data_IF_179660401533
#
_entry.id   IF_179660401533
#
_cell.length_a   1.000
_cell.length_b   1.000
_cell.length_c   1.000
_cell.angle_alpha   90.00
_cell.angle_beta   90.00
_cell.angle_gamma   90.00
#
_symmetry.space_group_name_H-M   'P 1'
#
loop_
_entity.id
_entity.type
_entity.pdbx_description
1 polymer ?
#
# COMPACT_ATOMS: atom_id res chain seq x y z
N UNK A 1 28.82 11.27 -17.25
CA UNK A 1 28.87 9.56 -16.28
C UNK A 1 27.97 9.97 -14.66
N UNK A 2 28.18 11.32 -14.11
CA UNK A 2 26.84 11.73 -13.05
C UNK A 2 25.53 12.16 -13.61
N UNK A 3 25.60 13.07 -15.27
CA UNK A 3 24.08 13.57 -15.91
C UNK A 3 23.56 12.13 -15.63
N UNK A 4 24.02 11.50 -17.05
CA UNK A 4 23.46 10.12 -17.87
C UNK A 4 22.69 9.01 -16.23
N UNK A 5 23.72 9.04 -15.03
CA UNK A 5 23.20 8.60 -13.95
C UNK A 5 22.01 8.80 -13.54
N UNK A 6 22.13 10.65 -13.65
CA UNK A 6 20.76 11.57 -12.54
C UNK A 6 19.43 10.95 -13.50
N UNK A 7 19.69 11.32 -15.13
CA UNK A 7 18.56 11.19 -16.16
C UNK A 7 18.09 9.35 -15.61
N UNK A 8 19.21 8.28 -15.46
CA UNK A 8 18.51 6.82 -15.58
C UNK A 8 18.01 6.89 -13.84
N UNK A 9 18.59 7.33 -13.23
CA UNK A 9 17.61 6.81 -11.73
C UNK A 9 16.19 7.79 -12.10
N UNK A 10 16.47 8.64 -12.50
CA UNK A 10 14.65 9.27 -12.78
C UNK A 10 13.84 9.22 -12.99
N UNK A 11 14.07 8.32 -14.26
CA UNK A 11 13.26 7.45 -15.22
C UNK A 11 13.36 5.70 -14.50
N UNK A 12 13.86 5.33 -13.86
CA UNK A 12 13.81 4.21 -13.44
C UNK A 12 12.81 4.37 -12.13
N UNK A 13 12.96 5.62 -11.16
CA UNK A 13 11.81 5.89 -10.53
C UNK A 13 10.51 6.21 -11.35
N UNK A 14 10.29 6.73 -12.20
CA UNK A 14 9.27 7.19 -13.20
C UNK A 14 8.57 6.02 -13.31
N UNK A 15 9.40 5.04 -13.90
CA UNK A 15 9.14 3.55 -14.50
C UNK A 15 7.79 3.22 -13.31
N UNK A 16 8.86 2.64 -12.09
CA UNK A 16 8.14 2.18 -10.67
C UNK A 16 6.57 2.89 -10.47
N UNK A 17 6.96 4.11 -10.00
CA UNK A 17 5.69 5.17 -9.80
C UNK A 17 4.86 4.66 -10.75
N UNK A 18 4.50 4.62 -12.24
CA UNK A 18 3.81 4.65 -13.17
C UNK A 18 3.49 3.15 -12.67
N UNK A 19 4.30 2.13 -12.38
CA UNK A 19 3.94 0.73 -12.14
C UNK A 19 2.98 0.89 -10.92
N UNK A 20 3.11 1.40 -9.98
CA UNK A 20 2.82 1.21 -8.72
C UNK A 20 1.30 2.23 -9.15
N UNK A 21 0.91 3.11 -9.47
CA UNK A 21 -0.13 3.55 -9.86
C UNK A 21 -1.07 2.50 -10.74
N UNK A 22 -0.20 1.98 -11.79
CA UNK A 22 -1.33 0.95 -12.60
C UNK A 22 -1.35 -0.10 -11.87
N UNK A 23 -0.85 -0.64 -10.76
CA UNK A 23 -1.24 -1.98 -10.07
C UNK A 23 -2.11 -1.65 -9.35
N UNK A 24 -2.52 -0.33 -8.96
CA UNK A 24 -3.44 0.20 -7.31
C UNK A 24 -4.54 1.07 -7.75
N UNK A 25 -4.88 1.43 -9.27
CA UNK A 25 -5.67 2.45 -9.90
C UNK A 25 -7.04 2.63 -9.31
N UNK A 26 -7.83 1.75 -8.87
CA UNK A 26 -8.81 1.05 -8.25
C UNK A 26 -9.11 1.72 -6.92
N UNK A 27 -7.95 1.36 -5.96
CA UNK A 27 -7.86 1.77 -4.70
C UNK A 27 -7.41 3.03 -4.39
N UNK A 28 -6.71 3.95 -5.56
CA UNK A 28 -6.24 4.96 -5.28
C UNK A 28 -6.85 6.09 -6.13
N UNK A 29 -7.97 5.29 -6.78
CA UNK A 29 -8.83 6.35 -7.31
C UNK A 29 -10.23 7.14 -6.00
N UNK A 30 -10.29 6.08 -5.81
CA UNK A 30 -11.25 5.79 -4.44
C UNK A 30 -11.18 6.61 -3.37
N UNK A 31 -9.40 6.30 -3.25
CA UNK A 31 -8.92 7.07 -2.20
C UNK A 31 -8.83 9.02 -2.29
N UNK A 32 -8.78 8.68 -3.80
CA UNK A 32 -8.61 10.47 -4.21
C UNK A 32 -10.52 11.09 -3.96
N UNK A 33 -11.55 10.86 -3.55
CA UNK A 33 -12.99 11.14 -2.90
C UNK A 33 -12.77 11.20 -1.57
N UNK A 34 -13.50 12.39 -0.95
CA UNK A 34 -13.99 12.25 0.65
C UNK A 34 -14.71 10.97 -0.06
N UNK A 35 -14.42 9.94 1.74
CA UNK A 35 -15.36 8.66 1.38
C UNK A 35 -15.62 8.36 2.95
N UNK A 36 -17.06 7.79 2.94
CA UNK A 36 -17.08 7.02 4.06
C UNK A 36 -17.86 5.95 4.03
N UNK A 37 -17.20 4.93 5.20
CA UNK A 37 -17.45 3.26 5.49
C UNK A 37 -18.20 3.24 6.80
N UNK A 38 -19.79 2.62 6.49
CA UNK A 38 -20.51 1.95 7.29
C UNK A 38 -20.15 1.32 7.37
N UNK A 39 -19.98 1.22 9.21
CA UNK A 39 -19.32 0.32 10.04
C UNK A 39 -20.26 -0.72 10.99
N UNK A 40 -21.14 0.46 11.42
CA UNK A 40 -21.74 -0.26 12.35
C UNK A 40 -23.46 0.16 12.47
N UNK A 41 -24.36 -0.54 13.05
CA UNK A 41 -25.90 0.07 13.13
C UNK A 41 -26.03 -0.12 14.53
N UNK A 42 -26.58 1.56 15.05
CA UNK A 42 -26.71 1.55 15.93
C UNK A 42 -27.98 1.24 16.95
N UNK A 43 -28.72 1.27 15.86
CA UNK A 43 -30.27 1.31 16.61
C UNK A 43 -30.88 0.11 16.16
N UNK A 44 -32.04 -0.31 17.07
CA UNK A 44 -32.82 -1.52 16.77
C UNK A 44 -33.51 -1.46 15.74
N UNK A 45 -33.81 -0.41 15.29
CA UNK A 45 -34.65 -0.37 14.18
C UNK A 45 -33.95 0.58 13.09
N UNK A 46 -32.77 0.25 12.34
CA UNK A 46 -32.46 1.60 11.43
C UNK A 46 -33.27 1.55 10.40
N UNK A 47 -33.26 2.74 9.19
CA UNK A 47 -34.54 2.91 8.13
C UNK A 47 -33.72 1.80 7.19
N UNK A 48 -35.04 1.41 6.51
CA UNK A 48 -34.67 0.88 5.74
C UNK A 48 -34.13 1.42 4.65
N UNK A 49 -33.57 0.28 3.72
CA UNK A 49 -32.52 0.29 2.64
C UNK A 49 -33.31 1.30 1.53
N UNK A 50 -34.49 1.54 1.09
CA UNK A 50 -35.47 2.13 0.00
C UNK A 50 -35.71 3.89 0.77
N UNK A 51 -35.64 3.94 1.90
CA UNK A 51 -35.64 4.81 2.63
C UNK A 51 -34.93 5.79 3.02
N UNK A 52 -33.71 4.80 3.16
CA UNK A 52 -32.08 5.46 3.07
C UNK A 52 -31.94 5.84 1.86
N UNK A 53 -32.06 4.92 0.42
CA UNK A 53 -31.72 5.64 -1.30
C UNK A 53 -32.57 6.78 -1.22
N UNK A 54 -33.78 6.77 -0.92
CA UNK A 54 -34.61 7.95 -0.86
C UNK A 54 -34.45 9.08 0.04
N UNK A 55 -33.70 9.00 0.73
CA UNK A 55 -33.22 10.41 2.00
C UNK A 55 -31.44 10.66 1.41
N UNK A 56 -30.97 9.58 0.67
CA UNK A 56 -29.28 9.99 0.07
C UNK A 56 -29.98 11.05 -0.90
N UNK A 57 -30.80 10.66 -1.93
CA UNK A 57 -31.28 11.66 -3.18
C UNK A 57 -31.94 13.10 -2.51
N UNK A 58 -32.46 13.02 -2.05
CA UNK A 58 -33.04 14.34 -1.25
C UNK A 58 -31.70 15.56 -0.40
N UNK A 59 -30.98 14.53 0.35
CA UNK A 59 -29.48 14.74 0.32
C UNK A 59 -28.42 15.52 -0.51
N UNK A 60 -28.37 14.94 -0.88
CA UNK A 60 -27.61 15.06 -2.74
C UNK A 60 -28.34 16.26 -3.17
N UNK A 61 -29.60 16.32 -3.32
CA UNK A 61 -30.23 17.27 -4.24
C UNK A 61 -30.53 18.35 -3.46
N UNK A 62 -30.45 18.29 -2.18
CA UNK A 62 -30.46 19.71 -1.25
C UNK A 62 -29.28 20.49 -0.97
N UNK A 63 -28.29 19.60 -1.20
CA UNK A 63 -26.34 20.03 -0.92
C UNK A 63 -26.18 20.48 -2.66
N UNK A 64 -26.67 20.41 -3.64
CA UNK A 64 -26.21 20.11 -5.02
C UNK A 64 -25.01 19.47 -5.25
N UNK A 65 -25.10 17.98 -4.38
CA UNK A 65 -24.09 17.16 -4.88
C UNK A 65 -24.03 16.09 -5.18
N UNK A 66 -23.10 15.46 -5.59
CA UNK A 66 -23.12 13.86 -6.24
C UNK A 66 -22.78 12.88 -5.17
N UNK A 67 -23.37 11.80 -4.96
CA UNK A 67 -22.56 10.98 -4.02
C UNK A 67 -23.22 9.64 -5.01
N UNK A 68 -22.04 8.76 -4.78
CA UNK A 68 -21.59 7.72 -5.15
C UNK A 68 -21.61 6.60 -3.77
N UNK A 69 -22.31 5.33 -4.52
CA UNK A 69 -22.36 4.38 -3.49
C UNK A 69 -21.33 3.19 -4.06
N UNK A 70 -20.52 2.78 -3.73
CA UNK A 70 -20.19 1.64 -3.96
C UNK A 70 -20.55 0.06 -3.59
N UNK A 71 -20.65 -0.55 -5.03
CA UNK A 71 -21.12 -1.82 -4.65
C UNK A 71 -19.97 -3.02 -5.58
N UNK A 72 -19.38 -3.84 -4.64
CA UNK A 72 -18.54 -5.29 -4.80
C UNK A 72 -18.93 -6.06 -5.35
N UNK A 73 -18.68 -6.03 -6.39
CA UNK A 73 -19.78 -7.15 -7.75
C UNK A 73 -18.32 -8.17 -7.36
N UNK A 74 -18.52 -9.74 -7.28
CA UNK A 74 -17.54 -10.84 -6.90
C UNK A 74 -17.39 -11.49 -8.62
N UNK A 75 -16.18 -11.46 -8.90
CA UNK A 75 -15.34 -12.53 -9.66
C UNK A 75 -15.46 -14.16 -9.22
N UNK A 76 -15.74 -14.66 -10.30
CA UNK A 76 -15.27 -16.00 -10.28
C UNK A 76 -13.71 -16.10 -9.94
N UNK A 77 -12.77 -15.36 -10.20
CA UNK A 77 -11.53 -15.09 -9.88
C UNK A 77 -11.05 -15.29 -8.40
N UNK A 78 -12.23 -14.83 -7.45
CA UNK A 78 -12.37 -14.63 -6.20
C UNK A 78 -12.00 -12.57 -5.82
N UNK A 79 -11.59 -12.14 -7.03
CA UNK A 79 -11.44 -10.94 -6.70
C UNK A 79 -12.83 -9.99 -7.09
N UNK A 80 -12.89 -8.35 -6.67
CA UNK A 80 -14.10 -8.18 -6.25
C UNK A 80 -13.85 -6.64 -7.47
N UNK A 81 -15.29 -6.61 -8.80
CA UNK A 81 -15.13 -5.56 -9.47
C UNK A 81 -15.71 -4.28 -8.66
N UNK A 82 -15.43 -3.09 -8.64
CA UNK A 82 -16.50 -2.33 -7.91
C UNK A 82 -17.25 -1.15 -9.09
N UNK A 83 -18.40 -0.98 -8.97
CA UNK A 83 -19.70 -0.53 -9.32
C UNK A 83 -19.88 0.48 -8.74
N UNK A 84 -20.55 1.78 -9.36
CA UNK A 84 -21.17 2.81 -8.78
C UNK A 84 -22.34 3.19 -9.23
N UNK A 85 -23.29 2.87 -7.58
CA UNK A 85 -24.51 4.05 -8.10
C UNK A 85 -24.40 5.20 -7.59
N UNK A 86 -25.25 6.50 -8.60
CA UNK A 86 -25.29 7.83 -8.06
C UNK A 86 -26.38 7.83 -7.67
N UNK A 87 -26.61 9.19 -6.61
CA UNK A 87 -27.62 9.83 -5.61
C UNK A 87 -27.05 11.53 -6.23
N UNK A 88 -28.15 12.16 -6.35
CA UNK A 88 -28.05 13.57 -7.00
C UNK A 88 -27.92 13.49 -8.45
N UNK A 89 -28.12 15.13 -9.33
CA UNK A 89 -27.66 15.50 -10.21
C UNK A 89 -26.71 15.33 -11.36
N UNK A 90 -25.17 15.40 -10.50
CA UNK A 90 -24.40 15.24 -11.24
C UNK A 90 -23.80 14.09 -12.19
N UNK A 91 -23.02 13.92 -12.66
CA UNK A 91 -22.69 12.39 -13.98
C UNK A 91 -21.39 12.30 -12.80
N UNK A 92 -21.32 10.60 -12.79
CA UNK A 92 -19.79 10.16 -12.71
C UNK A 92 -18.87 10.34 -13.85
N UNK A 93 -17.57 10.46 -12.90
CA UNK A 93 -16.58 10.54 -14.01
C UNK A 93 -16.57 9.31 -15.38
N UNK A 94 -16.28 9.28 -16.22
CA UNK A 94 -15.89 8.09 -17.85
C UNK A 94 -15.48 6.71 -16.79
N UNK A 95 -13.96 7.47 -15.61
CA UNK A 95 -13.29 6.68 -14.91
C UNK A 95 -13.57 5.37 -13.96
N UNK A 96 -15.13 5.78 -13.64
CA UNK A 96 -15.86 5.02 -12.85
C UNK A 96 -16.88 4.15 -13.35
N UNK A 97 -16.77 3.01 -13.38
CA UNK A 97 -18.36 2.14 -14.06
C UNK A 97 -19.43 2.22 -13.29
N UNK A 98 -20.62 3.03 -13.79
CA UNK A 98 -21.63 2.58 -13.75
C UNK A 98 -22.64 1.46 -13.51
N UNK A 99 -23.08 1.22 -12.36
CA UNK A 99 -23.94 -0.11 -11.97
C UNK A 99 -24.84 0.11 -12.70
N UNK A 100 -25.36 -1.29 -13.28
CA UNK A 100 -26.54 -1.34 -14.07
C UNK A 100 -27.96 -1.86 -12.63
N UNK A 101 -28.86 -1.17 -13.33
CA UNK A 101 -29.94 -2.00 -12.51
C UNK A 101 -29.91 -3.87 -11.79
N UNK A 102 -29.67 -4.09 -12.37
CA UNK A 102 -29.98 -5.98 -12.17
C UNK A 102 -28.76 -6.04 -11.04
N UNK A 103 -27.14 -5.06 -11.36
CA UNK A 103 -26.51 -5.18 -10.20
C UNK A 103 -26.43 -4.20 -8.50
N UNK A 104 -27.48 -3.35 -9.60
CA UNK A 104 -27.66 -2.62 -7.71
C UNK A 104 -28.47 -3.54 -7.23
N UNK A 105 -29.67 -4.28 -7.64
CA UNK A 105 -30.79 -4.98 -7.15
C UNK A 105 -30.09 -6.43 -6.53
N UNK A 106 -29.57 -7.02 -7.15
CA UNK A 106 -28.59 -7.95 -6.59
C UNK A 106 -27.46 -7.56 -5.22
N UNK A 107 -26.77 -6.74 -5.40
CA UNK A 107 -25.65 -6.44 -4.54
C UNK A 107 -26.09 -5.00 -3.98
N UNK A 108 -26.75 -4.44 -3.58
CA UNK A 108 -27.51 -3.55 -2.81
C UNK A 108 -27.19 -3.48 -1.45
N UNK A 109 -27.09 -4.87 -0.80
CA UNK A 109 -27.30 -5.21 0.31
C UNK A 109 -25.52 -4.92 0.94
N UNK A 110 -24.56 -5.28 -0.37
CA UNK A 110 -23.64 -5.18 0.20
C UNK A 110 -22.09 -4.07 0.14
N UNK A 111 -23.14 -2.56 0.02
CA UNK A 111 -22.83 -1.68 0.07
C UNK A 111 -22.41 -0.80 1.11
N UNK A 112 -21.55 -1.16 1.11
CA UNK A 112 -20.47 -0.64 2.96
C UNK A 112 -20.41 0.48 2.45
N UNK A 113 -19.96 1.29 1.26
CA UNK A 113 -18.69 2.52 1.42
C UNK A 113 -19.69 3.41 0.23
N UNK A 114 -19.73 5.15 0.35
CA UNK A 114 -20.47 5.91 0.15
C UNK A 114 -19.36 7.00 0.06
N UNK A 115 -19.11 7.36 -1.45
CA UNK A 115 -17.89 9.10 -1.77
C UNK A 115 -18.53 9.94 -2.34
N UNK A 116 -18.27 11.57 -1.98
CA UNK A 116 -18.46 12.40 -2.32
C UNK A 116 -17.72 12.54 -3.87
N UNK A 117 -18.56 12.34 -4.65
CA UNK A 117 -17.75 13.28 -6.07
C UNK A 117 -17.65 14.35 -6.65
N UNK A 118 -18.84 14.95 -6.54
CA UNK A 118 -18.89 16.77 -6.65
C UNK A 118 -19.67 17.23 -6.01
N UNK A 119 -20.10 18.53 -5.34
CA UNK A 119 -20.90 19.35 -4.42
C UNK A 119 -19.96 19.83 -3.57
N UNK A 120 -21.28 20.56 -2.40
CA UNK A 120 -20.59 21.34 -1.12
C UNK A 120 -20.97 20.29 -0.18
N UNK A 121 -21.85 18.84 -0.34
CA UNK A 121 -21.42 18.27 1.11
C UNK A 121 -20.24 17.52 1.63
N UNK A 122 -20.01 18.13 2.72
CA UNK A 122 -18.80 17.70 3.72
C UNK A 122 -19.17 15.68 4.07
N UNK A 123 -17.90 15.40 4.06
CA UNK A 123 -18.08 13.71 4.63
C UNK A 123 -18.53 13.89 5.76
N UNK A 124 -18.25 14.82 6.67
CA UNK A 124 -19.18 15.09 8.39
C UNK A 124 -20.52 15.17 8.14
N UNK A 125 -21.15 16.02 7.42
CA UNK A 125 -22.32 16.19 7.34
C UNK A 125 -23.07 15.08 7.07
N UNK A 126 -22.47 14.08 5.82
CA UNK A 126 -22.92 12.76 5.15
C UNK A 126 -22.71 11.59 6.56
N UNK A 127 -21.62 11.49 7.23
CA UNK A 127 -21.95 10.90 8.69
C UNK A 127 -22.87 11.08 9.51
N UNK A 128 -23.12 12.24 9.86
CA UNK A 128 -23.89 12.54 10.83
C UNK A 128 -25.09 12.47 10.20
N UNK A 129 -25.71 12.56 8.67
CA UNK A 129 -27.09 12.16 8.18
C UNK A 129 -26.99 10.60 8.28
N UNK A 130 -25.78 9.98 8.36
CA UNK A 130 -26.12 7.96 8.54
C UNK A 130 -26.28 8.05 10.11
N UNK A 131 -26.01 8.80 10.70
CA UNK A 131 -26.27 8.19 12.44
C UNK A 131 -27.32 8.49 12.52
N UNK A 132 -28.11 9.64 11.97
CA UNK A 132 -29.51 10.06 11.85
C UNK A 132 -30.64 8.78 11.81
N UNK A 133 -29.83 8.11 10.38
CA UNK A 133 -30.36 6.96 9.77
C UNK A 133 -30.19 5.30 10.90
N UNK A 134 -29.44 5.57 12.17
CA UNK A 134 -29.21 4.54 12.47
C UNK A 134 -27.90 3.68 12.60
N UNK A 135 -27.18 4.43 11.06
CA UNK A 135 -26.08 3.76 10.83
C UNK A 135 -24.84 4.82 11.12
N UNK A 136 -23.72 4.11 11.92
CA UNK A 136 -22.39 4.42 12.36
C UNK A 136 -21.55 4.47 11.07
N UNK A 137 -21.15 5.86 10.86
CA UNK A 137 -20.09 5.22 9.69
C UNK A 137 -18.87 6.36 9.83
N UNK A 138 -17.62 5.93 9.58
CA UNK A 138 -16.30 6.44 10.08
C UNK A 138 -16.00 7.45 8.90
N UNK A 139 -15.78 8.40 8.55
CA UNK A 139 -15.29 9.30 7.68
C UNK A 139 -14.03 9.45 8.00
N UNK A 140 -13.78 8.80 5.93
CA UNK A 140 -12.30 9.18 5.40
C UNK A 140 -12.07 10.54 4.70
N UNK A 141 -11.14 11.41 4.82
CA UNK A 141 -10.63 12.40 4.04
C UNK A 141 -10.20 11.98 2.86
N UNK A 142 -10.09 12.58 1.65
CA UNK A 142 -9.31 11.92 0.42
C UNK A 142 -7.56 11.77 0.91
N UNK A 143 -7.40 11.38 0.14
CA UNK A 143 -5.93 11.02 0.73
C UNK A 143 -4.79 12.42 -0.41
N UNK A 144 -4.04 12.53 0.72
CA UNK A 144 -3.27 13.74 -0.11
C UNK A 144 -1.95 12.96 -1.38
N UNK A 145 -2.12 13.26 -1.73
CA UNK A 145 -0.74 12.68 -3.62
C UNK A 145 0.46 12.54 -2.42
N UNK A 146 0.70 13.66 -1.93
CA UNK A 146 2.25 14.19 -1.68
C UNK A 146 2.17 13.29 -0.01
N UNK A 147 1.36 12.79 0.46
CA UNK A 147 1.38 12.27 1.93
C UNK A 147 1.88 10.65 1.22
N UNK A 148 1.03 10.15 0.72
CA UNK A 148 0.77 9.21 -0.24
C UNK A 148 1.88 8.75 -0.78
N UNK A 149 2.47 9.46 -1.87
CA UNK A 149 4.02 9.54 -2.47
C UNK A 149 5.33 9.38 -0.97
N UNK A 150 4.82 9.65 -0.05
CA UNK A 150 6.15 9.97 1.03
C UNK A 150 6.08 8.72 1.69
N UNK A 151 4.96 8.10 1.89
CA UNK A 151 4.67 6.55 2.68
C UNK A 151 4.71 5.95 1.22
N UNK A 152 4.48 6.00 0.27
CA UNK A 152 4.85 4.96 -0.84
C UNK A 152 6.18 4.74 -0.87
N UNK A 153 6.93 5.49 -0.69
CA UNK A 153 8.57 5.60 -1.16
C UNK A 153 9.17 5.21 0.12
N UNK A 154 8.66 5.65 1.65
CA UNK A 154 9.09 5.05 2.67
C UNK A 154 9.07 3.87 2.89
N UNK A 155 8.19 3.05 2.61
CA UNK A 155 8.05 1.45 3.12
C UNK A 155 8.30 0.84 2.26
N UNK A 156 8.58 -0.95 2.37
CA UNK A 156 8.60 -2.04 1.79
C UNK A 156 9.56 -2.22 1.41
N UNK A 157 9.85 -2.77 -0.06
CA UNK A 157 10.56 -3.23 -1.21
C UNK A 157 11.04 -1.62 -2.17
N UNK A 158 9.92 -0.48 -1.71
CA UNK A 158 10.09 0.41 -2.29
C UNK A 158 11.24 1.27 -1.88
N UNK A 159 11.24 1.43 -0.39
CA UNK A 159 12.75 2.02 0.48
C UNK A 159 13.93 1.86 -0.18
N UNK A 160 14.06 0.24 -0.31
CA UNK A 160 14.93 -0.42 -0.59
C UNK A 160 15.79 -0.11 -2.38
N UNK A 161 14.94 0.20 -3.28
CA UNK A 161 15.20 0.64 -4.77
C UNK A 161 15.51 2.13 -4.19
N UNK A 162 14.67 3.21 -3.71
CA UNK A 162 15.69 4.26 -3.75
C UNK A 162 16.77 4.09 -2.89
N UNK A 163 16.60 3.52 -1.93
CA UNK A 163 18.07 3.21 -1.19
C UNK A 163 19.14 3.44 -1.94
N UNK A 164 19.00 2.34 -3.01
CA UNK A 164 20.03 1.95 -3.93
C UNK A 164 20.53 2.97 -5.14
N UNK A 165 19.68 3.72 -5.66
CA UNK A 165 20.01 4.84 -5.98
C UNK A 165 20.19 6.11 -5.56
N UNK A 166 19.96 6.34 -4.46
CA UNK A 166 20.88 7.23 -3.77
C UNK A 166 22.54 7.04 -3.14
N UNK A 167 22.34 5.85 -2.85
CA UNK A 167 23.83 4.90 -2.57
C UNK A 167 24.90 5.31 -3.85
N UNK A 168 24.32 5.00 -5.19
CA UNK A 168 24.55 5.06 -6.49
C UNK A 168 25.00 6.68 -6.59
N UNK A 169 24.03 7.60 -6.28
CA UNK A 169 23.95 8.90 -6.36
C UNK A 169 25.41 9.33 -5.82
N UNK A 170 25.07 8.87 -4.54
CA UNK A 170 26.42 9.18 -3.61
C UNK A 170 27.84 8.65 -3.90
N UNK A 171 28.00 7.92 -4.29
CA UNK A 171 28.91 7.35 -4.87
C UNK A 171 29.67 8.12 -6.03
N UNK A 172 28.54 8.14 -7.22
CA UNK A 172 29.54 9.09 -8.41
C UNK A 172 29.60 10.61 -7.91
N UNK A 173 28.81 10.93 -6.79
CA UNK A 173 28.90 12.19 -6.58
C UNK A 173 30.13 12.86 -5.98
N UNK A 174 30.96 11.63 -5.03
CA UNK A 174 32.31 11.31 -4.72
C UNK A 174 33.21 11.10 -5.46
N UNK A 175 32.96 10.40 -6.39
CA UNK A 175 34.34 10.13 -7.18
C UNK A 175 34.29 11.23 -8.49
N UNK A 176 33.21 12.16 -8.66
CA UNK A 176 33.31 13.29 -9.49
C UNK A 176 34.42 14.54 -8.55
N UNK A 177 33.68 14.06 -7.27
CA UNK A 177 34.73 15.79 -6.36
C UNK A 177 35.99 15.12 -6.27
N UNK A 178 36.55 14.07 -5.95
CA UNK A 178 37.53 13.73 -6.08
C UNK A 178 38.48 14.16 -7.62
N UNK A 179 37.87 13.86 -9.19
CA UNK A 179 38.19 13.85 -10.13
C UNK A 179 38.72 15.64 -10.34
N UNK A 180 37.64 16.15 -9.40
CA UNK A 180 37.90 17.31 -9.89
C UNK A 180 38.80 18.52 -8.71
N UNK A 181 39.22 17.21 -7.84
CA UNK A 181 40.04 18.07 -6.84
C UNK A 181 41.37 18.93 -7.41
N UNK A 182 42.32 18.59 -8.17
CA UNK A 182 43.24 18.88 -9.22
C UNK A 182 42.64 20.34 -9.86
N UNK A 183 41.56 20.45 -10.64
CA UNK A 183 41.15 21.29 -10.90
C UNK A 183 40.73 22.46 -9.59
N UNK A 184 40.19 22.37 -8.68
CA UNK A 184 39.93 23.17 -7.11
C UNK A 184 40.98 23.94 -6.64
N UNK A 185 42.37 23.03 -6.79
CA UNK A 185 43.42 23.27 -6.13
C UNK A 185 44.03 24.76 -7.21
N UNK A 186 43.41 24.45 -8.20
CA UNK A 186 44.25 25.95 -9.04
C UNK A 186 43.19 26.75 -9.72
N UNK A 187 41.93 26.66 -8.88
CA UNK A 187 41.31 27.91 -9.18
C UNK A 187 41.11 28.16 -7.81
N UNK A 188 41.73 27.65 -7.21
CA UNK A 188 41.79 28.30 -4.98
C UNK A 188 43.35 29.09 -5.54
N UNK A 189 44.64 28.74 -6.29
CA UNK A 189 45.49 29.33 -6.53
C UNK A 189 45.17 30.88 -7.48
N UNK A 190 44.26 30.44 -8.08
CA UNK A 190 44.18 31.73 -9.28
C UNK A 190 43.05 32.65 -8.33
N UNK A 191 43.22 32.67 -6.89
CA UNK A 191 42.10 33.81 -6.18
C UNK A 191 40.63 33.14 -6.12
N UNK A 192 40.15 32.34 -6.44
CA UNK A 192 38.79 31.82 -6.97
C UNK A 192 38.47 31.80 -4.89
N UNK A 193 37.65 31.79 -4.04
CA UNK A 193 37.29 31.63 -3.20
C UNK A 193 36.46 30.11 -3.22
N UNK A 194 36.46 29.52 -1.99
CA UNK A 194 36.58 28.08 -2.09
C UNK A 194 34.38 27.91 -1.84
N UNK A 195 33.93 28.72 -1.15
CA UNK A 195 32.67 29.09 -1.62
C UNK A 195 31.72 29.11 -2.78
N UNK A 196 32.43 30.08 -3.83
CA UNK A 196 32.26 30.33 -5.74
C UNK A 196 32.11 28.76 -5.97
N UNK A 197 33.03 28.15 -5.89
CA UNK A 197 33.77 26.88 -6.19
C UNK A 197 32.44 25.61 -5.95
N UNK A 198 32.56 25.69 -4.22
CA UNK A 198 30.85 24.93 -4.20
C UNK A 198 29.73 25.36 -4.75
N UNK A 199 29.47 26.37 -4.30
CA UNK A 199 28.05 26.79 -4.97
C UNK A 199 27.91 26.50 -5.96
N UNK A 200 28.66 26.38 -7.00
CA UNK A 200 29.00 26.66 -8.85
C UNK A 200 29.03 25.09 -8.99
N UNK A 201 29.52 24.21 -8.33
CA UNK A 201 28.78 22.55 -8.53
C UNK A 201 27.89 22.43 -7.82
N UNK A 202 26.78 23.09 -6.47
CA UNK A 202 25.94 22.84 -6.04
C UNK A 202 24.57 22.60 -7.24
N UNK A 203 24.98 24.62 -7.83
CA UNK A 203 23.63 24.92 -9.18
C UNK A 203 23.75 23.80 -10.26
N UNK A 204 25.24 23.60 -10.75
CA UNK A 204 25.26 22.49 -11.85
C UNK A 204 24.13 21.06 -11.29
N UNK A 205 24.11 20.86 -10.24
CA UNK A 205 23.71 19.09 -9.88
C UNK A 205 22.36 19.65 -10.03
N UNK A 206 21.74 21.23 -9.28
CA UNK A 206 20.19 21.40 -9.07
C UNK A 206 19.77 21.56 -10.69
N UNK A 207 20.45 21.87 -11.70
CA UNK A 207 20.41 21.98 -13.05
C UNK A 207 20.28 20.77 -13.57
N UNK A 208 21.00 19.45 -13.41
CA UNK A 208 21.18 18.54 -13.66
C UNK A 208 19.88 18.01 -13.16
N UNK A 209 19.79 17.72 -11.80
CA UNK A 209 18.46 17.30 -11.24
C UNK A 209 17.13 17.82 -11.95
N UNK A 210 17.09 18.92 -11.75
CA UNK A 210 15.73 19.58 -12.12
C UNK A 210 15.42 19.25 -14.02
N UNK A 211 16.82 19.27 -14.72
CA UNK A 211 16.25 18.63 -15.93
C UNK A 211 15.91 17.41 -16.17
N UNK A 212 16.66 16.80 -15.39
CA UNK A 212 16.22 15.28 -15.09
C UNK A 212 14.67 15.17 -14.68
N UNK A 213 14.23 15.65 -13.89
CA UNK A 213 12.96 15.33 -13.05
C UNK A 213 11.72 15.99 -14.14
N UNK A 214 11.98 17.10 -14.76
CA UNK A 214 11.42 17.46 -15.98
C UNK A 214 11.08 16.63 -17.18
N UNK A 215 12.37 16.18 -17.52
CA UNK A 215 11.81 14.93 -18.79
C UNK A 215 11.38 13.31 -18.39
N UNK A 216 11.62 13.38 -17.29
CA UNK A 216 10.79 11.93 -16.04
C UNK A 216 9.46 12.43 -15.87
N UNK A 217 9.04 13.71 -15.99
CA UNK A 217 7.68 13.89 -15.59
C UNK A 217 7.09 14.31 -16.61
N UNK A 218 7.50 14.28 -18.21
CA UNK A 218 6.77 14.76 -18.99
C UNK A 218 7.19 13.29 -19.57
N UNK A 219 7.51 12.15 -19.62
CA UNK A 219 7.45 10.99 -20.40
C UNK A 219 6.65 10.36 -19.49
N UNK A 220 6.67 10.55 -17.97
CA UNK A 220 5.19 9.50 -17.20
C UNK A 220 4.56 9.85 -17.04
N UNK A 221 4.02 11.59 -17.62
CA UNK A 221 2.55 11.84 -17.54
C UNK A 221 2.43 11.64 -19.25
N UNK A 222 3.17 11.58 -20.20
CA UNK A 222 2.55 10.96 -21.65
C UNK A 222 2.17 9.60 -21.51
N UNK A 223 3.15 8.68 -20.20
CA UNK A 223 2.53 7.23 -20.54
C UNK A 223 1.52 7.08 -19.99
N UNK A 224 1.23 8.16 -18.60
CA UNK A 224 -0.30 7.98 -17.67
C UNK A 224 -1.28 7.89 -18.90
N UNK A 225 -1.20 9.40 -19.29
CA UNK A 225 -2.16 9.84 -20.63
C UNK A 225 -2.59 8.48 -21.60
N UNK A 226 -1.46 7.83 -22.28
CA UNK A 226 -1.80 6.81 -22.90
C UNK A 226 -2.38 5.56 -21.88
N UNK A 227 -2.34 5.28 -20.87
CA UNK A 227 -2.99 4.65 -20.21
C UNK A 227 -4.52 4.84 -19.98
N UNK A 228 -5.03 6.32 -19.96
CA UNK A 228 -6.19 6.87 -19.65
C UNK A 228 -6.30 6.94 -18.06
N UNK A 229 -4.84 7.64 -17.58
CA UNK A 229 -4.98 7.41 -15.99
C UNK A 229 -4.16 9.20 -15.75
N UNK A 230 -4.47 9.84 -16.56
CA UNK A 230 -3.95 11.32 -17.11
C UNK A 230 -5.15 12.33 -15.86
N UNK A 231 -5.45 11.54 -14.78
CA UNK A 231 -6.33 12.10 -13.50
C UNK A 231 -5.14 13.11 -13.06
N UNK A 232 -5.62 14.14 -12.29
CA UNK A 232 -4.68 15.14 -11.66
C UNK A 232 -4.04 14.82 -10.27
N UNK A 233 -4.80 13.72 -9.95
CA UNK A 233 -4.53 12.88 -8.51
C UNK A 233 -3.43 11.82 -8.96
N UNK A 234 -3.13 11.19 -10.19
CA UNK A 234 -2.00 10.80 -10.55
C UNK A 234 -0.71 11.32 -11.25
N UNK A 235 -0.84 12.43 -11.88
CA UNK A 235 0.20 13.59 -12.02
C UNK A 235 0.48 14.32 -11.01
N UNK A 236 -0.39 14.38 -9.97
CA UNK A 236 0.29 15.38 -8.66
C UNK A 236 1.02 14.00 -8.00
N UNK A 237 0.41 12.89 -7.52
CA UNK A 237 1.39 11.29 -7.07
C UNK A 237 2.55 11.35 -7.67
N UNK A 238 2.99 11.41 -9.20
CA UNK A 238 3.84 11.14 -10.02
C UNK A 238 4.94 12.49 -9.29
N UNK A 239 4.51 13.95 -9.92
CA UNK A 239 5.55 14.98 -9.29
C UNK A 239 5.77 14.82 -7.85
N UNK A 240 4.91 14.70 -7.34
CA UNK A 240 5.57 14.30 -5.41
C UNK A 240 6.47 13.45 -5.58
N UNK A 241 6.66 12.26 -5.89
CA UNK A 241 7.58 11.17 -6.00
C UNK A 241 8.66 11.57 -6.22
N UNK A 242 8.62 12.10 -7.80
CA UNK A 242 9.77 12.63 -8.28
C UNK A 242 10.52 14.42 -7.25
N UNK A 243 9.76 14.94 -7.13
CA UNK A 243 10.31 16.08 -6.15
C UNK A 243 10.78 15.41 -4.97
N UNK A 244 9.78 14.85 -4.06
CA UNK A 244 10.72 14.41 -2.42
C UNK A 244 12.00 13.00 -2.91
N UNK A 245 12.22 12.93 -4.32
CA UNK A 245 13.94 11.85 -4.53
C UNK A 245 14.50 13.20 -4.95
N UNK A 246 14.22 14.00 -5.55
CA UNK A 246 14.87 15.78 -5.90
C UNK A 246 15.88 16.06 -4.90
N UNK A 247 14.89 16.04 -3.77
CA UNK A 247 15.13 17.07 -2.48
C UNK A 247 15.75 16.10 -1.56
N UNK A 248 16.02 14.38 -1.84
CA UNK A 248 17.28 13.89 -1.00
C UNK A 248 18.04 13.87 -1.94
N UNK A 249 18.15 14.05 -3.26
CA UNK A 249 19.48 14.02 -3.82
C UNK A 249 20.09 14.98 -4.00
N UNK A 250 19.23 16.81 -3.90
CA UNK A 250 20.26 17.56 -3.44
C UNK A 250 20.57 17.52 -2.10
N UNK A 251 19.95 17.43 -0.76
CA UNK A 251 20.23 17.24 0.50
C UNK A 251 21.80 16.55 0.50
N UNK A 252 21.95 15.58 0.14
CA UNK A 252 22.30 14.54 -0.01
C UNK A 252 24.00 15.32 -1.04
N UNK A 253 24.07 16.13 -2.07
CA UNK A 253 24.59 17.05 -2.63
C UNK A 253 25.51 17.67 -2.13
N UNK A 254 24.63 18.60 -1.31
CA UNK A 254 25.10 19.76 -0.84
C UNK A 254 25.43 19.42 1.23
N UNK A 255 25.15 17.65 1.71
CA UNK A 255 25.98 17.35 2.81
C UNK A 255 27.31 17.12 2.48
N UNK A 256 27.37 16.23 1.11
CA UNK A 256 28.81 16.46 0.82
C UNK A 256 29.68 17.13 0.54
N UNK A 257 29.03 18.14 -0.17
CA UNK A 257 30.10 19.44 -0.37
C UNK A 257 30.26 20.13 0.34
N UNK A 258 29.57 20.07 1.90
CA UNK A 258 30.01 20.73 3.03
C UNK A 258 31.09 19.62 4.00
N UNK A 259 31.13 18.44 3.89
CA UNK A 259 32.38 17.78 4.00
C UNK A 259 33.33 17.84 3.29
N UNK A 260 33.30 18.34 1.91
CA UNK A 260 34.30 18.46 0.47
C UNK A 260 35.06 20.11 1.76
N UNK A 261 34.61 20.77 1.86
CA UNK A 261 34.95 22.27 2.08
C UNK A 261 35.38 22.27 3.47
N UNK A 262 35.13 21.08 4.44
CA UNK A 262 35.73 21.27 5.77
C UNK A 262 36.85 20.72 5.48
N UNK A 263 36.75 19.61 4.59
CA UNK A 263 37.88 19.05 4.34
C UNK A 263 39.45 19.51 3.96
N UNK A 264 38.42 20.51 2.72
CA UNK A 264 39.75 21.12 2.31
C UNK A 264 40.49 22.66 3.59
N UNK A 265 39.40 23.05 3.98
CA UNK A 265 39.44 24.06 5.08
C UNK A 265 40.72 23.74 6.03
N UNK A 266 40.91 22.59 6.14
CA UNK A 266 41.60 21.86 7.61
C UNK A 266 42.79 21.39 6.97
N UNK A 267 43.12 20.52 5.50
CA UNK A 267 44.66 20.88 4.92
C UNK A 267 45.08 21.69 4.27
N UNK A 268 46.28 21.82 4.52
CA UNK A 268 47.20 22.53 3.81
C UNK A 268 47.04 22.81 2.03
N UNK A 269 47.14 23.87 1.62
CA UNK A 269 46.68 23.59 -0.16
C UNK A 269 47.48 23.05 -0.85
N UNK A 270 49.02 22.63 -0.32
CA UNK A 270 49.67 21.84 -1.67
C UNK A 270 49.39 20.48 -1.82
N UNK A 271 49.22 19.60 -0.26
CA UNK A 271 48.65 18.24 -1.23
C UNK A 271 47.34 18.25 -1.91
N UNK A 272 46.74 18.81 -1.48
CA UNK A 272 45.63 19.25 -2.60
C UNK A 272 45.56 19.37 -4.05
N UNK A 273 46.90 20.39 -4.44
CA UNK A 273 47.26 20.39 -5.87
C UNK A 273 48.43 19.35 -6.61
N UNK A 274 48.64 18.18 -5.37
CA UNK A 274 49.32 17.10 -5.36
C UNK A 274 48.17 15.90 -5.38
N UNK A 275 47.16 16.28 -5.75
CA UNK A 275 45.99 15.28 -5.41
C UNK A 275 46.35 14.14 -4.71
N UNK A 276 46.76 14.54 -3.37
CA UNK A 276 46.59 14.17 -2.61
C UNK A 276 45.62 14.25 -1.56
N UNK A 277 44.88 12.91 -0.87
CA UNK A 277 43.33 13.21 -0.87
C UNK A 277 43.43 14.09 0.62
N UNK A 278 42.17 15.01 1.45
CA UNK A 278 42.15 14.86 2.24
C UNK A 278 41.54 13.03 2.84
N UNK A 279 42.41 12.44 3.19
CA UNK A 279 42.66 10.68 2.72
C UNK A 279 42.05 10.32 4.20
N UNK A 280 41.64 10.52 5.00
CA UNK A 280 40.90 9.84 6.03
C UNK A 280 39.41 10.41 5.75
N UNK A 281 39.33 11.42 5.83
CA UNK A 281 37.55 11.63 5.77
C UNK A 281 36.99 11.09 4.65
N UNK A 282 37.29 11.25 3.24
CA UNK A 282 36.68 11.01 1.93
C UNK A 282 36.72 9.54 2.48
N UNK A 283 38.11 8.98 2.61
CA UNK A 283 38.27 6.93 2.45
C UNK A 283 37.15 6.68 3.50
N UNK A 284 37.35 6.94 4.85
CA UNK A 284 35.69 6.36 5.69
C UNK A 284 34.73 6.63 5.24
N UNK A 285 34.31 7.87 4.32
CA UNK A 285 33.12 7.84 4.02
C UNK A 285 32.66 7.19 2.97
N UNK A 286 33.59 7.08 1.89
CA UNK A 286 33.32 5.67 0.80
C UNK A 286 33.52 4.26 1.21
N UNK A 287 34.24 3.86 2.28
CA UNK A 287 34.59 2.79 2.88
C UNK A 287 33.24 2.46 3.44
N UNK A 288 32.74 3.00 4.38
CA UNK A 288 31.43 3.21 4.93
C UNK A 288 29.99 3.24 3.65
N UNK A 289 30.44 4.00 3.41
CA UNK A 289 29.25 3.66 1.67
C UNK A 289 29.12 2.58 1.21
N UNK A 290 30.73 1.41 0.80
CA UNK A 290 30.85 0.54 0.29
C UNK A 290 29.77 -0.59 1.75
N UNK A 291 30.35 -0.84 2.59
CA UNK A 291 29.48 -1.46 3.60
C UNK A 291 28.15 -1.44 3.80
N UNK A 292 27.75 0.13 4.01
CA UNK A 292 26.52 0.05 3.68
C UNK A 292 25.79 -0.41 2.15
N UNK A 293 26.66 -0.43 1.10
CA UNK A 293 26.20 -0.78 0.17
C UNK A 293 25.84 -2.56 -0.14
N UNK A 294 26.96 -3.07 0.75
CA UNK A 294 26.80 -4.33 0.73
C UNK A 294 26.00 -5.17 1.29
N UNK A 295 25.27 -4.27 2.85
CA UNK A 295 24.64 -4.61 3.93
C UNK A 295 22.99 -4.40 3.22
N UNK A 296 22.99 -2.92 1.90
CA UNK A 296 21.72 -2.76 1.27
C UNK A 296 21.31 -4.37 0.23
N UNK A 297 22.38 -4.50 -0.25
CA UNK A 297 21.98 -5.17 -1.37
C UNK A 297 22.21 -6.66 -0.60
N UNK A 298 22.79 -7.38 0.43
CA UNK A 298 22.33 -8.65 1.02
C UNK A 298 21.27 -8.76 1.44
N UNK A 299 20.41 -7.37 2.03
CA UNK A 299 19.18 -7.17 2.94
C UNK A 299 17.90 -7.63 1.39
N UNK A 300 18.24 -7.02 0.44
CA UNK A 300 17.43 -7.20 -0.96
C UNK A 300 17.50 -8.66 -1.16
N UNK A 301 18.64 -9.05 -1.62
CA UNK A 301 18.56 -10.78 -1.76
C UNK A 301 17.68 -11.66 -0.93
N UNK A 302 18.02 -11.33 0.18
CA UNK A 302 17.21 -11.83 1.45
C UNK A 302 15.50 -12.04 1.29
N UNK A 303 15.16 -10.72 1.22
CA UNK A 303 13.78 -9.90 1.00
C UNK A 303 13.38 -11.06 -0.92
N UNK A 304 13.95 -10.60 -1.38
CA UNK A 304 13.77 -11.24 -2.84
C UNK A 304 13.55 -12.76 -2.73
N UNK A 305 14.31 -13.52 -1.88
CA UNK A 305 14.05 -14.98 -1.72
C UNK A 305 12.82 -15.10 -0.50
N UNK A 306 12.14 -14.47 0.60
CA UNK A 306 11.50 -14.79 0.55
C UNK A 306 10.07 -14.42 0.11
N UNK A 307 9.90 -13.47 -0.92
CA UNK A 307 8.78 -13.13 -1.40
C UNK A 307 8.82 -14.19 -2.26
N UNK A 308 10.21 -14.75 -3.80
CA UNK A 308 9.82 -15.66 -4.43
C UNK A 308 9.25 -17.27 -3.38
N UNK A 309 9.22 -17.22 -2.41
CA UNK A 309 9.25 -18.33 -1.78
C UNK A 309 7.35 -18.14 -1.02
N UNK A 310 6.88 -16.98 -0.60
CA UNK A 310 5.53 -16.73 -0.80
C UNK A 310 4.56 -16.81 -1.44
N UNK A 311 5.61 -16.22 -2.71
CA UNK A 311 4.63 -16.06 -4.04
C UNK A 311 4.65 -17.59 -4.91
N UNK A 312 5.35 -18.32 -4.69
CA UNK A 312 5.48 -20.14 -5.36
C UNK A 312 4.18 -20.56 -4.40
N UNK A 313 4.63 -20.18 -2.73
CA UNK A 313 3.35 -21.02 -2.02
C UNK A 313 2.00 -20.57 -2.28
N UNK A 314 2.01 -19.37 -2.52
CA UNK A 314 0.50 -18.70 -2.79
C UNK A 314 -0.12 -19.24 -4.28
N UNK A 315 0.58 -19.61 -5.27
CA UNK A 315 0.72 -20.00 -6.91
C UNK A 315 0.04 -21.57 -5.91
N UNK A 316 1.41 -22.30 -5.35
CA UNK A 316 0.59 -23.79 -5.18
C UNK A 316 -0.74 -23.78 -4.35
N UNK A 317 -1.03 -22.54 -3.19
CA UNK A 317 -2.04 -22.49 -2.07
C UNK A 317 -3.22 -22.49 -3.59
N UNK A 318 -3.46 -21.59 -4.34
CA UNK A 318 -4.27 -20.93 -5.34
C UNK A 318 -4.68 -21.99 -6.22
N UNK A 319 -3.57 -22.87 -6.69
CA UNK A 319 -3.97 -24.40 -7.69
C UNK A 319 -5.10 -25.44 -6.66
N UNK A 320 -3.93 -25.43 -5.42
CA UNK A 320 -4.71 -26.73 -4.18
C UNK A 320 -6.58 -26.02 -3.81
N UNK A 321 -6.70 -24.73 -3.77
CA UNK A 321 -7.84 -24.58 -3.41
C UNK A 321 -8.73 -24.62 -4.54
N UNK A 322 -8.28 -24.60 -5.92
CA UNK A 322 -8.94 -24.45 -7.39
C UNK A 322 -9.56 -26.29 -7.50
N UNK A 323 -8.90 -26.91 -6.77
CA UNK A 323 -9.09 -28.24 -6.88
C UNK A 323 -10.30 -28.80 -5.93
N UNK A 324 -10.40 -27.79 -5.45
CA UNK A 324 -11.65 -28.33 -3.97
C UNK A 324 -12.96 -26.37 -4.33
N UNK A 325 -13.76 -27.33 -5.33
CA UNK A 325 -14.53 -26.10 -5.79
C UNK A 325 -15.99 -25.78 -4.55
N UNK A 326 -15.84 -27.28 -3.69
CA UNK A 326 -17.00 -27.26 -2.99
C UNK A 326 -17.10 -26.33 -1.63
N UNK A 327 -15.48 -25.96 -1.49
CA UNK A 327 -14.84 -25.45 -0.03
C UNK A 327 -15.01 -23.87 0.16
N UNK A 328 -15.70 -23.22 0.67
CA UNK A 328 -15.72 -21.69 0.36
C UNK A 328 -15.35 -21.22 1.85
N UNK A 329 -14.64 -20.07 2.06
CA UNK A 329 -14.49 -19.52 3.02
C UNK A 329 -15.43 -18.36 3.41
N UNK A 330 -16.12 -19.11 4.71
CA UNK A 330 -17.10 -18.27 5.68
C UNK A 330 -16.11 -17.35 6.27
N UNK A 331 -16.15 -15.90 5.87
CA UNK A 331 -15.91 -14.88 6.73
C UNK A 331 -16.89 -13.81 6.33
N UNK A 332 -17.46 -13.19 8.29
CA UNK A 332 -18.37 -12.67 8.40
C UNK A 332 -17.59 -11.23 7.89
N UNK A 333 -17.98 -10.11 7.51
CA UNK A 333 -17.86 -8.78 7.17
C UNK A 333 -17.68 -7.82 8.55
N UNK A 334 -16.49 -7.00 8.50
CA UNK A 334 -16.24 -6.40 9.55
C UNK A 334 -17.22 -5.37 9.94
N UNK A 335 -18.20 -5.41 9.22
CA UNK A 335 -19.53 -4.17 9.36
C UNK A 335 -20.46 -4.54 10.43
N UNK A 336 -19.80 -5.58 11.33
CA UNK A 336 -20.83 -5.70 12.49
C UNK A 336 -20.06 -5.39 13.78
N UNK A 337 -19.89 -4.33 13.92
CA UNK A 337 -18.93 -3.26 15.07
C UNK A 337 -19.24 -3.67 16.38
N UNK A 338 -20.15 -4.59 16.56
CA UNK A 338 -20.39 -5.11 18.09
C UNK A 338 -20.64 -6.71 18.42
N UNK A 339 -19.97 -7.29 18.93
CA UNK A 339 -19.92 -9.29 19.53
C UNK A 339 -21.02 -9.28 19.87
N UNK A 340 -21.81 -8.65 20.14
CA UNK A 340 -23.55 -8.92 21.02
C UNK A 340 -24.45 -9.13 19.47
N UNK A 341 -23.61 -8.37 18.67
CA UNK A 341 -25.27 -8.49 17.61
C UNK A 341 -24.46 -9.61 16.59
N UNK A 342 -22.66 -9.86 16.68
CA UNK A 342 -22.31 -10.92 15.53
C UNK A 342 -22.81 -12.35 15.97
N UNK A 343 -23.59 -12.33 17.09
CA UNK A 343 -24.03 -13.91 17.91
C UNK A 343 -25.31 -13.89 17.46
N UNK A 344 -26.33 -12.52 17.36
CA UNK A 344 -27.37 -12.76 17.06
C UNK A 344 -27.50 -13.39 15.26
N UNK A 345 -26.66 -12.87 14.42
CA UNK A 345 -26.44 -13.30 13.08
C UNK A 345 -25.99 -14.60 13.40
N UNK A 346 -24.77 -14.58 13.76
CA UNK A 346 -24.60 -16.21 13.92
C UNK A 346 -26.01 -17.24 13.93
N UNK A 347 -26.52 -16.99 15.31
CA UNK A 347 -27.78 -17.65 16.04
C UNK A 347 -29.18 -17.70 14.42
N UNK A 348 -28.80 -16.33 13.26
CA UNK A 348 -29.34 -17.06 12.13
C UNK A 348 -29.12 -18.01 11.07
N UNK A 349 -27.59 -17.91 11.25
CA UNK A 349 -26.66 -19.12 10.37
C UNK A 349 -27.05 -20.40 10.81
N UNK A 350 -27.15 -20.35 12.27
CA UNK A 350 -26.35 -21.71 12.67
C UNK A 350 -27.36 -22.82 12.87
N UNK A 351 -28.74 -23.07 12.36
CA UNK A 351 -29.77 -23.70 12.24
C UNK A 351 -29.59 -23.96 10.86
N UNK A 352 -29.04 -23.28 9.70
CA UNK A 352 -28.90 -23.87 8.45
C UNK A 352 -27.69 -24.48 8.52
N UNK A 353 -26.22 -23.95 9.13
CA UNK A 353 -25.49 -24.87 8.95
C UNK A 353 -25.51 -26.11 9.59
N UNK A 354 -25.83 -26.02 10.86
CA UNK A 354 -26.13 -27.63 12.00
C UNK A 354 -27.11 -28.17 11.49
N UNK A 355 -27.76 -27.94 10.76
CA UNK A 355 -28.75 -29.09 9.72
C UNK A 355 -27.73 -29.51 8.44
N UNK A 356 -27.04 -28.71 8.14
CA UNK A 356 -26.24 -29.48 7.38
C UNK A 356 -25.14 -29.80 7.50
N UNK A 357 -24.69 -29.96 8.49
CA UNK A 357 -23.22 -30.50 9.27
C UNK A 357 -24.37 -32.00 9.74
N UNK A 358 -25.22 -32.00 10.50
CA UNK A 358 -26.17 -33.24 10.68
C UNK A 358 -26.52 -34.01 9.46
N UNK A 359 -26.84 -33.41 8.39
CA UNK A 359 -27.03 -34.49 7.57
C UNK A 359 -25.72 -34.71 6.49
N UNK A 360 -24.28 -34.64 7.08
CA UNK A 360 -23.55 -34.56 6.60
C UNK A 360 -23.02 -34.28 5.01
N UNK A 361 -24.06 -33.14 4.87
CA UNK A 361 -23.84 -32.66 3.41
C UNK A 361 -22.42 -31.77 3.21
N UNK A 362 -22.40 -30.86 4.59
CA UNK A 362 -20.93 -29.76 5.22
C UNK A 362 -20.62 -30.39 5.80
N UNK A 363 -19.44 -29.60 6.01
CA UNK A 363 -18.07 -30.11 7.23
C UNK A 363 -17.42 -28.45 7.88
N UNK A 364 -17.41 -28.20 8.78
CA UNK A 364 -16.70 -27.04 9.21
C UNK A 364 -15.05 -27.46 9.87
N UNK A 365 -14.50 -26.23 9.26
CA UNK A 365 -12.70 -25.90 9.15
C UNK A 365 -12.53 -24.78 10.36
N UNK A 366 -12.18 -24.57 11.45
CA UNK A 366 -11.87 -23.45 11.46
C UNK A 366 -10.20 -23.31 12.43
N UNK A 367 -9.66 -22.18 11.94
CA UNK A 367 -8.13 -22.17 12.40
C UNK A 367 -7.83 -20.78 13.40
N UNK A 368 -6.85 -20.85 14.07
CA UNK A 368 -6.02 -19.90 14.72
C UNK A 368 -5.20 -18.76 13.89
N UNK A 369 -4.85 -18.72 12.70
CA UNK A 369 -4.02 -18.00 11.59
C UNK A 369 -4.60 -16.23 11.82
N UNK A 370 -5.71 -16.37 12.08
CA UNK A 370 -5.50 -14.82 11.98
C UNK A 370 -5.29 -14.26 13.26
N UNK A 371 -5.23 -14.65 13.96
CA UNK A 371 -4.09 -14.78 15.44
C UNK A 371 -3.41 -14.25 15.10
N UNK A 372 -2.59 -14.73 14.02
CA UNK A 372 -0.96 -14.53 13.80
C UNK A 372 -0.49 -14.03 13.01
N UNK A 373 -1.68 -12.55 12.32
CA UNK A 373 -1.36 -12.17 11.11
C UNK A 373 -0.58 -11.12 11.15
N UNK A 374 -0.14 -10.63 12.74
CA UNK A 374 0.77 -9.34 12.64
C UNK A 374 1.83 -9.75 13.76
N UNK A 375 2.01 -11.12 14.41
CA UNK A 375 2.68 -11.62 15.11
C UNK A 375 2.97 -13.21 15.43
N UNK A 376 4.95 -13.63 14.91
CA UNK A 376 4.60 -15.09 15.62
C UNK A 376 3.71 -15.65 16.50
N UNK A 377 3.33 -14.34 17.63
CA UNK A 377 2.82 -14.91 18.92
C UNK A 377 1.72 -14.28 18.77
N UNK A 378 0.76 -15.28 19.87
CA UNK A 378 -0.59 -14.37 19.88
C UNK A 378 -0.70 -13.73 20.96
N UNK A 379 -1.41 -12.64 21.57
CA UNK A 379 -1.70 -11.74 23.10
C UNK A 379 -1.67 -12.70 23.80
N UNK A 380 -1.39 -14.06 24.25
CA UNK A 380 -0.38 -14.81 25.17
C UNK A 380 0.23 -15.25 24.99
N UNK A 381 0.99 -15.10 24.35
CA UNK A 381 2.58 -15.58 24.23
C UNK A 381 2.75 -17.01 23.07
N UNK A 382 2.01 -17.44 22.89
CA UNK A 382 1.74 -18.86 22.31
C UNK A 382 1.93 -18.69 20.78
N UNK A 383 3.06 -19.81 20.67
CA UNK A 383 3.26 -19.42 19.06
C UNK A 383 2.40 -20.18 18.04
N UNK A 384 2.31 -19.82 16.83
CA UNK A 384 1.71 -20.65 15.70
C UNK A 384 2.54 -22.13 15.59
N UNK A 385 3.85 -22.37 16.18
CA UNK A 385 4.00 -23.65 16.31
C UNK A 385 3.80 -24.72 16.97
N UNK A 386 3.10 -23.85 18.57
CA UNK A 386 2.86 -24.31 19.77
C UNK A 386 1.88 -25.72 19.54
N UNK A 387 2.00 -26.68 20.23
CA UNK A 387 1.09 -27.93 20.26
C UNK A 387 0.23 -27.28 21.47
N UNK A 388 -0.92 -26.46 21.18
CA UNK A 388 -1.69 -25.80 22.21
C UNK A 388 -3.11 -25.15 20.99
N UNK A 389 -4.48 -25.26 21.91
CA UNK A 389 -5.24 -24.92 21.35
C UNK A 389 -5.45 -23.70 20.65
N UNK A 390 -4.91 -22.83 21.06
CA UNK A 390 -4.26 -21.58 20.45
C UNK A 390 -3.15 -21.40 18.70
N UNK A 391 -2.63 -22.10 19.56
CA UNK A 391 -1.41 -22.71 18.36
C UNK A 391 -1.69 -23.55 17.31
N UNK A 392 -1.04 -24.42 16.83
CA UNK A 392 -1.03 -25.31 16.06
C UNK A 392 -2.36 -26.16 15.45
N UNK A 393 -3.19 -25.61 15.97
CA UNK A 393 -4.59 -26.50 16.46
C UNK A 393 -5.89 -26.59 14.62
N UNK A 394 -6.36 -27.37 14.44
CA UNK A 394 -7.72 -26.85 14.00
C UNK A 394 -9.03 -28.15 14.41
N UNK A 395 -9.66 -26.38 14.09
CA UNK A 395 -11.23 -27.36 15.11
C UNK A 395 -11.96 -27.63 13.49
N UNK A 396 -12.56 -28.77 13.83
CA UNK A 396 -12.94 -29.62 12.78
C UNK A 396 -14.35 -30.40 13.24
N UNK A 397 -15.60 -30.42 12.20
CA UNK A 397 -16.22 -31.51 12.53
C UNK A 397 -16.56 -32.71 12.44
N UNK A 398 -16.90 -33.64 12.80
CA UNK A 398 -16.27 -35.18 12.74
C UNK A 398 -16.44 -35.81 11.82
N UNK A 399 -17.52 -35.19 10.62
CA UNK A 399 -16.94 -36.23 9.20
C UNK A 399 -16.15 -35.20 8.25
N UNK A 400 -15.23 -34.58 9.01
CA UNK A 400 -13.88 -34.18 8.37
C UNK A 400 -12.77 -35.02 8.30
N UNK A 401 -12.96 -35.95 9.20
CA UNK A 401 -11.54 -37.18 8.66
C UNK A 401 -12.06 -38.17 8.00
N UNK A 402 -13.73 -38.44 7.40
CA UNK A 402 -13.84 -39.08 6.54
C UNK A 402 -13.76 -38.29 5.49
N UNK A 403 -13.95 -37.62 5.31
CA UNK A 403 -14.28 -36.43 3.87
C UNK A 403 -12.70 -36.20 3.41
N UNK A 404 -11.85 -36.37 4.69
CA UNK A 404 -10.31 -35.86 4.16
C UNK A 404 -9.47 -37.18 4.17
N UNK A 405 -10.17 -38.42 4.59
CA UNK A 405 -9.47 -39.50 4.23
C UNK A 405 -8.40 -39.76 5.85
N UNK A 406 -8.77 -39.27 6.23
CA UNK A 406 -7.63 -39.20 7.48
C UNK A 406 -7.94 -40.71 8.36
N UNK A 407 -6.96 -41.79 8.71
CA UNK A 407 -7.43 -42.34 9.07
C UNK A 407 -6.57 -42.03 10.58
N UNK A 408 -7.82 -42.53 11.82
CA UNK A 408 -7.94 -42.32 12.96
C UNK A 408 -8.01 -43.79 14.03
N UNK A 409 -7.41 -44.22 14.84
CA UNK A 409 -7.74 -45.13 15.76
C UNK A 409 -9.37 -45.28 16.30
N UNK A 410 -9.95 -46.32 16.27
CA UNK A 410 -10.82 -46.74 16.88
C UNK A 410 -11.72 -45.87 17.97
N UNK A 411 -10.60 -46.08 18.71
CA UNK A 411 -11.25 -45.34 19.56
C UNK A 411 -11.12 -43.98 20.27
N UNK A 412 -10.47 -43.32 19.19
CA UNK A 412 -10.85 -41.31 19.27
C UNK A 412 -11.60 -41.42 18.27
N UNK A 413 -12.26 -42.45 17.42
CA UNK A 413 -13.68 -42.48 15.91
C UNK A 413 -14.43 -42.85 17.04
N UNK A 414 -14.64 -43.64 18.11
CA UNK A 414 -15.32 -43.31 18.94
C UNK A 414 -15.81 -41.88 19.78
N UNK A 415 -14.72 -41.80 20.34
CA UNK A 415 -14.61 -40.53 21.27
C UNK A 415 -15.30 -39.28 20.69
N UNK A 416 -15.16 -39.05 19.44
CA UNK A 416 -15.58 -38.00 18.04
C UNK A 416 -16.93 -38.37 18.28
N UNK A 417 -17.46 -39.16 17.96
CA UNK A 417 -19.02 -39.62 18.22
C UNK A 417 -19.75 -39.72 18.71
N UNK A 418 -19.43 -39.98 20.30
CA UNK A 418 -19.98 -40.04 21.45
C UNK A 418 -19.82 -38.25 22.21
N UNK A 419 -19.86 -37.21 21.47
CA UNK A 419 -19.06 -36.06 21.95
C UNK A 419 -20.41 -35.48 21.73
N UNK A 420 -20.78 -35.48 23.37
CA UNK A 420 -22.10 -34.73 23.90
C UNK A 420 -22.06 -33.29 23.96
N UNK A 421 -22.26 -32.24 23.95
CA UNK A 421 -21.90 -30.99 24.84
C UNK A 421 -21.99 -31.09 26.24
N UNK A 422 -20.52 -31.08 26.62
CA UNK A 422 -20.24 -30.96 28.10
C UNK A 422 -21.17 -29.45 28.81
#
# INVERSE_FOLDING_TARGET
MKRFFLLFSSLLLTVFVVWLISGRVTQLRYGSYPSLFIHQIVTESPANLETLDAELEKLAVKTDSTIAKVLAVPQESGEANFFYQVYGHGKLPKELPLATEQMVVTYQKQATSYAIIDGTLTVQVLADFFLRLGYQAIPKLPESPWLFALFALSRGSQLLAVLICILTFTALTLIYRITELKAVGINLLSGRPLLSISLASILKDIIGTSIATLVSLLLGSAWLFYRGLGEWFFISFLLASLLIYQFILILISSFLTLVYVLGVRKNHILPIIKGRLPLLGLLSLMLGGQFLAITIVGVSLNRVFIYQNEMSLQEQSKSDWAKEPDLVNMSFNLAVGERDKQATYFDKWYPFINKAVEANVAMLVQNNLTQYVFSDQNNQGVKKTDYHPDGNTLYVTANYLDKQSIDVDAKVRQQLEELSPG
#
